data_IF_878527174869
#
_entry.id   IF_878527174869
#
_cell.length_a   1.000
_cell.length_b   1.000
_cell.length_c   1.000
_cell.angle_alpha   90.00
_cell.angle_beta   90.00
_cell.angle_gamma   90.00
#
_symmetry.space_group_name_H-M   'P 1'
#
loop_
_entity.id
_entity.type
_entity.pdbx_description
1 polymer ?
#
# COMPACT_ATOMS: atom_id res chain seq x y z
N UNK A 1 -17.66 -33.13 22.82
CA UNK A 1 -16.67 -32.54 21.75
C UNK A 1 -15.78 -33.40 21.92
N UNK A 2 -15.37 -34.10 20.34
CA UNK A 2 -13.95 -35.23 20.42
C UNK A 2 -12.92 -33.80 20.45
N UNK A 3 -11.80 -34.04 21.68
CA UNK A 3 -10.58 -33.25 21.40
C UNK A 3 -9.99 -34.55 20.02
N UNK A 4 -10.09 -33.59 18.67
CA UNK A 4 -8.96 -34.54 17.24
C UNK A 4 -7.65 -34.08 18.41
N UNK A 5 -6.99 -35.56 18.41
CA UNK A 5 -5.13 -35.92 18.74
C UNK A 5 -4.65 -34.99 17.91
N UNK A 6 -4.31 -34.40 17.89
CA UNK A 6 -2.67 -33.58 16.85
C UNK A 6 -1.80 -34.46 17.58
N UNK A 7 -1.63 -35.15 16.10
CA UNK A 7 -0.24 -35.97 15.97
C UNK A 7 1.33 -35.17 16.07
N UNK A 8 2.06 -35.87 16.51
CA UNK A 8 3.38 -34.86 16.42
C UNK A 8 3.86 -33.85 17.62
N UNK A 9 2.90 -33.58 18.74
CA UNK A 9 2.81 -32.17 19.37
C UNK A 9 4.00 -32.51 20.37
N UNK A 10 4.55 -34.06 20.75
CA UNK A 10 5.36 -34.03 21.94
C UNK A 10 6.71 -34.41 20.85
N UNK A 11 7.15 -34.55 19.12
CA UNK A 11 7.97 -34.20 18.75
C UNK A 11 8.15 -33.29 18.48
N UNK A 12 7.59 -32.06 18.50
CA UNK A 12 7.13 -30.36 18.06
C UNK A 12 8.10 -29.82 19.25
N UNK A 13 7.48 -30.34 20.40
CA UNK A 13 8.23 -29.72 21.73
C UNK A 13 9.49 -30.21 22.01
N UNK A 14 10.02 -31.43 21.70
CA UNK A 14 11.00 -31.87 21.71
C UNK A 14 11.91 -31.06 20.50
N UNK A 15 11.34 -30.92 19.31
CA UNK A 15 12.13 -30.39 18.60
C UNK A 15 12.58 -29.17 18.90
N UNK A 16 11.59 -28.11 19.48
CA UNK A 16 11.49 -26.30 19.80
C UNK A 16 12.43 -25.96 20.81
N UNK A 17 12.57 -27.08 21.86
CA UNK A 17 13.85 -27.26 22.82
C UNK A 17 14.61 -27.75 22.63
N UNK A 18 14.86 -27.96 21.49
CA UNK A 18 16.25 -28.68 20.79
C UNK A 18 16.80 -27.51 19.79
N UNK A 19 15.99 -27.04 18.98
CA UNK A 19 16.32 -25.43 18.73
C UNK A 19 16.53 -23.92 19.48
N UNK A 20 16.14 -24.54 21.32
CA UNK A 20 16.34 -23.32 21.50
C UNK A 20 17.82 -23.40 23.03
N UNK A 21 18.07 -24.53 22.76
CA UNK A 21 19.36 -24.97 23.25
C UNK A 21 20.80 -24.48 22.59
N UNK A 22 20.14 -24.97 20.64
CA UNK A 22 21.10 -24.92 19.63
C UNK A 22 20.07 -24.10 18.78
N UNK A 23 20.37 -23.03 18.41
CA UNK A 23 20.01 -21.93 17.46
C UNK A 23 20.66 -22.71 15.90
N UNK A 24 21.89 -22.99 15.76
CA UNK A 24 22.16 -24.01 14.42
C UNK A 24 22.04 -24.77 13.85
N UNK A 25 20.74 -25.69 14.53
CA UNK A 25 19.71 -26.75 14.69
C UNK A 25 19.05 -26.23 13.28
N UNK A 26 19.14 -27.30 12.01
CA UNK A 26 18.01 -27.05 11.06
C UNK A 26 16.56 -27.33 11.49
N UNK A 27 15.86 -26.26 10.92
CA UNK A 27 14.33 -26.73 11.54
C UNK A 27 13.53 -27.57 10.27
N UNK A 28 12.94 -28.27 11.42
CA UNK A 28 11.82 -29.30 10.56
C UNK A 28 10.79 -28.69 10.04
N UNK A 29 10.87 -28.39 8.94
CA UNK A 29 9.44 -27.78 8.77
C UNK A 29 8.49 -28.24 8.44
N UNK A 30 8.78 -29.36 7.47
CA UNK A 30 7.60 -30.51 7.57
C UNK A 30 7.10 -30.77 9.09
N UNK A 31 7.50 -30.90 9.91
CA UNK A 31 7.23 -31.09 11.29
C UNK A 31 5.68 -29.79 11.88
N UNK A 32 6.41 -28.92 11.22
CA UNK A 32 5.53 -27.41 12.27
C UNK A 32 4.42 -27.63 11.29
N UNK A 33 4.76 -27.65 9.86
CA UNK A 33 3.68 -27.61 8.97
C UNK A 33 2.51 -29.56 9.55
N UNK A 34 3.30 -29.65 9.12
CA UNK A 34 2.27 -30.99 9.71
C UNK A 34 1.19 -30.49 11.08
N UNK A 35 1.97 -30.01 12.31
CA UNK A 35 1.25 -29.98 13.14
C UNK A 35 -0.05 -28.36 13.10
N UNK A 36 0.37 -27.63 12.32
CA UNK A 36 -0.04 -26.21 11.69
C UNK A 36 -1.75 -26.49 11.18
N UNK A 37 -1.18 -27.52 9.88
CA UNK A 37 -2.33 -28.39 9.62
C UNK A 37 -3.78 -28.69 10.52
N UNK A 38 -3.19 -29.62 11.36
CA UNK A 38 -4.00 -29.95 12.25
C UNK A 38 -4.84 -28.94 13.86
N UNK A 39 -4.32 -27.93 13.58
CA UNK A 39 -4.51 -26.47 14.85
C UNK A 39 -5.62 -26.00 14.49
N UNK A 40 -6.58 -26.40 15.20
CA UNK A 40 -8.13 -25.73 14.96
C UNK A 40 -8.44 -24.76 16.35
N UNK A 41 -9.23 -24.23 16.22
CA UNK A 41 -9.17 -22.23 16.80
C UNK A 41 -10.10 -23.32 18.42
N UNK A 42 -9.96 -24.81 18.32
CA UNK A 42 -10.90 -25.59 20.11
C UNK A 42 -9.23 -26.10 20.13
N UNK A 43 -8.99 -26.26 19.81
CA UNK A 43 -7.44 -26.89 19.93
C UNK A 43 -6.42 -25.96 20.47
N UNK A 44 -6.47 -24.53 19.95
CA UNK A 44 -4.77 -23.78 20.30
C UNK A 44 -4.89 -23.38 21.53
N UNK A 45 -6.33 -22.81 21.73
CA UNK A 45 -6.24 -22.49 23.40
C UNK A 45 -5.33 -23.01 24.09
N UNK A 46 -5.96 -24.38 24.40
CA UNK A 46 -4.93 -25.29 25.85
C UNK A 46 -3.74 -25.27 25.10
N UNK A 47 -2.81 -25.42 24.08
CA UNK A 47 -1.81 -25.40 23.27
C UNK A 47 -1.09 -24.01 23.97
N UNK A 48 -1.55 -22.70 23.86
CA UNK A 48 -0.73 -21.64 24.08
C UNK A 48 0.36 -21.56 25.03
N UNK A 49 0.09 -22.20 26.32
CA UNK A 49 1.08 -21.58 27.20
C UNK A 49 2.07 -22.52 27.07
N UNK A 50 1.95 -23.89 26.33
CA UNK A 50 3.07 -24.94 26.31
C UNK A 50 3.67 -24.12 24.63
N UNK A 51 2.96 -23.58 23.47
CA UNK A 51 4.10 -23.51 22.70
C UNK A 51 4.64 -21.81 22.75
N UNK A 52 3.73 -21.09 22.88
CA UNK A 52 3.86 -19.71 22.45
C UNK A 52 5.14 -18.87 23.01
N UNK A 53 5.36 -19.33 24.44
CA UNK A 53 6.35 -18.73 25.18
C UNK A 53 8.23 -19.42 24.40
N UNK A 54 7.75 -20.48 23.67
CA UNK A 54 8.56 -21.09 23.03
C UNK A 54 9.01 -20.65 21.83
N UNK A 55 7.91 -20.38 20.96
CA UNK A 55 8.05 -19.70 19.65
C UNK A 55 8.23 -18.13 19.55
N UNK A 56 7.99 -17.54 20.59
CA UNK A 56 8.29 -16.09 20.53
C UNK A 56 9.98 -15.79 21.07
N UNK A 57 10.40 -16.53 21.70
CA UNK A 57 11.98 -16.77 21.93
C UNK A 57 12.62 -17.00 20.95
N UNK A 58 12.59 -18.35 19.84
CA UNK A 58 12.86 -18.85 18.95
C UNK A 58 13.19 -17.40 18.21
N UNK A 59 11.83 -16.84 17.82
CA UNK A 59 11.99 -15.60 17.05
C UNK A 59 12.61 -14.57 16.93
N UNK A 60 13.06 -14.47 18.60
CA UNK A 60 14.34 -13.67 18.83
C UNK A 60 15.52 -14.15 18.48
N UNK A 61 15.82 -14.80 18.48
CA UNK A 61 17.56 -15.63 18.48
C UNK A 61 17.90 -16.54 16.89
N UNK A 62 17.03 -16.68 16.35
CA UNK A 62 16.81 -17.25 14.88
C UNK A 62 17.35 -16.82 14.36
N UNK A 63 18.77 -17.62 13.33
CA UNK A 63 19.42 -16.66 11.97
C UNK A 63 19.42 -17.20 11.09
N UNK A 64 18.63 -18.47 11.06
CA UNK A 64 18.12 -19.02 9.53
C UNK A 64 16.79 -18.65 8.86
N UNK A 65 15.99 -19.24 8.31
CA UNK A 65 14.95 -19.07 7.74
C UNK A 65 13.63 -19.27 8.65
N UNK A 66 12.97 -18.20 8.85
CA UNK A 66 11.87 -18.60 10.09
C UNK A 66 10.60 -18.58 9.90
N UNK A 67 10.74 -18.96 8.00
CA UNK A 67 8.81 -19.41 7.45
C UNK A 67 8.03 -20.22 8.84
N UNK A 68 8.54 -21.44 8.40
CA UNK A 68 8.01 -22.50 9.43
C UNK A 68 7.49 -21.67 10.89
N UNK A 69 8.37 -21.40 11.36
CA UNK A 69 8.57 -21.07 13.03
C UNK A 69 7.27 -19.75 13.15
N UNK A 70 7.54 -19.10 12.06
CA UNK A 70 6.39 -17.63 12.16
C UNK A 70 4.96 -18.50 11.57
N UNK A 71 4.79 -19.14 10.31
CA UNK A 71 3.60 -19.71 9.98
C UNK A 71 2.76 -19.78 11.40
N UNK A 72 3.63 -21.36 11.92
CA UNK A 72 3.03 -22.17 13.06
C UNK A 72 2.37 -20.65 14.25
N UNK A 73 3.94 -19.88 14.32
CA UNK A 73 3.51 -18.81 15.24
C UNK A 73 2.16 -17.83 15.07
N UNK A 74 1.73 -17.38 13.75
CA UNK A 74 0.71 -16.72 12.96
C UNK A 74 -0.71 -17.48 13.50
N UNK A 75 -0.61 -18.99 13.58
CA UNK A 75 -1.33 -19.87 13.97
C UNK A 75 -1.85 -19.90 15.14
N UNK A 76 -1.28 -20.05 15.94
CA UNK A 76 -1.27 -19.62 17.53
C UNK A 76 -1.71 -18.34 17.69
N UNK A 77 -1.51 -17.57 17.35
CA UNK A 77 -1.51 -15.72 17.72
C UNK A 77 -3.42 -15.67 17.38
N UNK A 78 -3.56 -16.46 16.25
CA UNK A 78 -4.89 -16.42 15.75
C UNK A 78 -5.91 -16.27 16.77
N UNK A 79 -6.36 -16.83 18.04
CA UNK A 79 -7.59 -17.02 18.67
C UNK A 79 -6.84 -15.45 19.98
N UNK A 80 -6.23 -15.50 20.01
CA UNK A 80 -5.36 -14.29 20.64
C UNK A 80 -5.68 -12.99 20.98
N UNK A 81 -6.37 -12.47 21.51
CA UNK A 81 -6.68 -11.01 21.59
C UNK A 81 -5.35 -9.97 21.50
N UNK A 82 -5.41 -8.66 20.72
CA UNK A 82 -4.72 -7.85 20.04
C UNK A 82 -3.82 -7.12 21.53
N UNK A 83 -4.36 -6.67 22.84
CA UNK A 83 -3.97 -5.99 23.77
C UNK A 83 -3.14 -7.30 24.24
N UNK A 84 -3.06 -8.72 24.45
CA UNK A 84 -2.57 -9.73 24.90
C UNK A 84 -1.07 -9.58 24.02
N UNK A 85 -1.51 -10.05 23.16
CA UNK A 85 -0.23 -10.11 21.86
C UNK A 85 0.99 -8.78 22.10
N UNK A 86 -0.40 -8.11 21.86
CA UNK A 86 0.75 -6.39 21.77
C UNK A 86 1.47 -5.99 23.60
N UNK A 87 0.71 -6.58 24.56
CA UNK A 87 1.41 -6.78 25.88
C UNK A 87 2.85 -7.63 25.89
N UNK A 88 3.13 -8.63 24.97
CA UNK A 88 4.05 -9.60 24.80
C UNK A 88 4.93 -9.40 23.59
N UNK A 89 4.60 -8.86 22.69
CA UNK A 89 5.60 -8.17 21.82
C UNK A 89 5.37 -6.60 21.98
N UNK A 90 6.75 -6.37 22.40
CA UNK A 90 6.63 -4.62 22.87
C UNK A 90 6.79 -3.72 21.24
N UNK A 91 6.66 -2.78 20.79
CA UNK A 91 7.13 -2.01 19.76
C UNK A 91 8.54 -2.25 19.09
N UNK A 92 9.50 -2.19 19.67
CA UNK A 92 10.58 -2.46 18.74
C UNK A 92 10.92 -3.62 18.56
N UNK A 93 10.15 -5.01 19.42
CA UNK A 93 10.33 -6.48 18.80
C UNK A 93 9.23 -6.47 17.37
N UNK A 94 8.53 -5.51 17.18
CA UNK A 94 7.48 -5.62 15.69
C UNK A 94 8.18 -4.10 14.97
N UNK A 95 8.72 -3.53 15.44
CA UNK A 95 9.76 -2.68 14.38
C UNK A 95 10.75 -3.57 14.25
N UNK A 96 11.54 -4.61 14.68
CA UNK A 96 12.57 -5.67 14.76
C UNK A 96 12.40 -6.24 13.04
N UNK A 97 10.44 -6.63 13.64
CA UNK A 97 9.91 -8.05 12.73
C UNK A 97 9.51 -7.16 11.36
N UNK A 98 8.72 -6.25 11.51
CA UNK A 98 8.92 -5.21 10.04
C UNK A 98 10.19 -4.89 9.13
N UNK A 99 11.50 -4.36 10.18
CA UNK A 99 12.45 -4.01 9.39
C UNK A 99 13.32 -5.63 8.78
N UNK A 100 13.24 -6.35 9.18
CA UNK A 100 13.45 -8.30 8.96
C UNK A 100 14.04 -8.57 7.05
N UNK A 101 14.74 -8.43 6.85
CA UNK A 101 14.87 -8.72 5.55
C UNK A 101 13.74 -10.27 5.07
N UNK A 102 13.82 -11.37 5.99
CA UNK A 102 12.76 -12.32 5.72
C UNK A 102 11.47 -11.49 5.69
N UNK A 103 10.55 -12.36 4.69
CA UNK A 103 8.96 -11.63 4.07
C UNK A 103 7.97 -12.88 5.48
N UNK A 104 8.15 -14.19 5.58
CA UNK A 104 7.60 -14.47 7.04
C UNK A 104 7.27 -13.21 8.49
N UNK A 105 8.73 -12.71 8.92
CA UNK A 105 8.70 -11.52 9.81
C UNK A 105 7.99 -10.72 9.66
N UNK A 106 8.15 -9.68 8.38
CA UNK A 106 6.81 -8.96 7.83
C UNK A 106 5.44 -8.91 8.35
N UNK A 107 5.17 -10.44 7.00
CA UNK A 107 4.02 -11.05 7.43
C UNK A 107 3.38 -11.19 9.16
N UNK A 108 4.43 -11.81 9.75
CA UNK A 108 4.10 -11.28 11.41
C UNK A 108 3.67 -10.48 12.06
N UNK A 109 4.70 -9.75 11.96
CA UNK A 109 4.44 -8.28 11.93
C UNK A 109 3.64 -7.55 12.10
N UNK A 110 3.03 -7.42 10.83
CA UNK A 110 2.05 -6.83 9.80
C UNK A 110 0.49 -7.27 10.14
N UNK A 111 0.50 -9.53 10.74
CA UNK A 111 -0.25 -9.73 11.51
C UNK A 111 -0.58 -9.45 12.92
N UNK A 112 0.33 -9.42 13.31
CA UNK A 112 -0.41 -8.69 14.55
C UNK A 112 -0.76 -7.08 15.18
N UNK A 113 0.35 -6.57 14.44
CA UNK A 113 -0.69 -5.09 13.93
C UNK A 113 -2.16 -5.13 13.65
N UNK A 114 -2.32 -5.40 12.64
CA UNK A 114 -3.55 -6.12 12.13
C UNK A 114 -4.84 -6.29 12.94
N UNK A 115 -4.48 -7.20 14.05
CA UNK A 115 -5.42 -7.77 14.95
C UNK A 115 -6.30 -6.27 15.58
N UNK A 116 -5.18 -5.23 15.89
CA UNK A 116 -6.00 -4.30 16.43
C UNK A 116 -7.46 -3.73 16.25
N UNK A 117 -7.57 -3.72 14.55
CA UNK A 117 -8.84 -3.90 13.53
C UNK A 117 -10.00 -4.52 14.13
N UNK A 118 -9.38 -5.71 15.08
CA UNK A 118 -10.93 -6.13 15.80
C UNK A 118 -11.96 -5.18 16.51
N UNK A 119 -11.05 -4.10 17.33
CA UNK A 119 -12.43 -3.41 18.13
C UNK A 119 -11.16 -1.91 17.55
N UNK A 120 -12.19 -0.60 17.65
CA UNK A 120 -11.61 0.62 17.19
C UNK A 120 -10.91 1.26 18.61
N UNK A 121 -10.70 0.61 20.01
CA UNK A 121 -10.57 1.20 20.91
C UNK A 121 -8.87 0.53 21.07
N UNK A 122 -8.57 -0.52 20.10
CA UNK A 122 -6.86 -0.25 20.14
C UNK A 122 -6.17 0.15 19.52
N UNK A 123 -6.96 1.31 18.76
CA UNK A 123 -5.92 2.24 17.61
C UNK A 123 -5.71 3.70 18.51
N UNK A 124 -6.26 4.31 19.41
CA UNK A 124 -5.35 4.97 19.85
C UNK A 124 -4.08 4.39 20.79
N UNK A 125 -4.08 3.42 21.01
CA UNK A 125 -2.90 2.72 21.19
C UNK A 125 -1.63 2.64 20.16
N UNK A 126 -2.01 2.00 19.12
CA UNK A 126 -1.23 1.99 17.95
C UNK A 126 -0.88 3.35 17.42
N UNK A 127 -1.47 4.41 17.45
CA UNK A 127 -1.73 5.57 17.21
C UNK A 127 -0.18 6.60 18.10
N UNK A 128 -0.43 6.19 19.71
CA UNK A 128 1.04 6.19 20.36
C UNK A 128 2.61 5.95 20.23
N UNK A 129 2.42 5.09 18.99
CA UNK A 129 3.76 4.87 18.79
C UNK A 129 4.36 4.98 17.17
N UNK A 130 4.52 6.61 16.18
CA UNK A 130 4.52 6.68 15.43
C UNK A 130 5.71 6.01 14.36
N UNK A 131 7.01 5.87 15.51
CA UNK A 131 7.85 4.75 14.74
C UNK A 131 7.46 3.50 14.23
N UNK A 132 6.35 2.49 14.87
CA UNK A 132 5.69 1.24 14.37
C UNK A 132 5.10 1.51 13.12
N UNK A 133 4.30 2.90 13.32
CA UNK A 133 3.48 3.18 12.01
C UNK A 133 4.33 3.37 10.45
N UNK A 134 5.58 4.25 11.28
CA UNK A 134 6.51 4.82 9.72
C UNK A 134 7.09 3.23 9.48
N UNK A 135 7.28 2.56 10.31
CA UNK A 135 8.07 0.56 10.09
C UNK A 135 7.56 0.16 9.37
N UNK A 136 5.57 0.24 9.55
CA UNK A 136 4.85 -0.56 8.64
C UNK A 136 4.50 -0.10 7.00
N UNK A 137 4.90 1.47 7.39
CA UNK A 137 4.50 1.98 5.63
C UNK A 137 5.52 1.79 4.79
N UNK A 138 6.80 2.28 5.46
CA UNK A 138 8.37 1.61 4.88
C UNK A 138 8.34 0.59 4.10
N UNK A 139 8.06 -0.59 5.19
CA UNK A 139 7.90 -2.32 4.96
C UNK A 139 6.49 -2.33 3.63
N UNK A 140 5.44 -1.88 3.65
CA UNK A 140 3.58 -1.93 3.01
C UNK A 140 4.69 -1.27 1.64
N UNK A 141 5.45 -0.40 1.34
CA UNK A 141 5.74 0.43 0.38
C UNK A 141 6.90 -0.30 -0.39
N UNK A 142 7.65 -0.06 0.28
CA UNK A 142 8.82 -0.96 -0.34
C UNK A 142 9.18 -2.36 -0.44
N UNK A 143 8.86 -3.16 0.29
CA UNK A 143 8.91 -4.42 0.19
C UNK A 143 8.62 -4.99 -1.29
N UNK A 144 10.00 -5.93 -1.76
CA UNK A 144 10.04 -6.25 -3.25
C UNK A 144 8.37 -7.53 -3.56
N UNK A 145 8.48 -8.28 -2.01
CA UNK A 145 7.48 -9.33 -2.39
C UNK A 145 5.92 -8.88 -2.30
N UNK A 146 4.83 -9.34 -3.23
CA UNK A 146 3.40 -9.62 -3.21
C UNK A 146 2.75 -9.51 -2.21
N UNK A 147 2.69 -10.31 -1.21
CA UNK A 147 2.55 -10.86 -0.12
C UNK A 147 2.39 -10.09 1.02
N UNK A 148 3.64 -9.57 1.24
CA UNK A 148 3.82 -8.39 2.26
C UNK A 148 3.53 -7.41 1.55
N UNK A 149 3.13 -6.71 0.56
CA UNK A 149 2.29 -5.39 -0.20
C UNK A 149 0.89 -5.77 0.07
N UNK A 150 0.36 -6.65 -0.60
CA UNK A 150 -1.04 -7.28 -0.27
C UNK A 150 -1.49 -7.15 1.38
N UNK A 151 -0.44 -7.62 1.81
CA UNK A 151 -0.80 -7.99 3.47
C UNK A 151 -1.08 -6.51 4.17
N UNK A 152 -0.41 -5.94 3.92
CA UNK A 152 -0.50 -4.17 4.16
C UNK A 152 -1.18 -3.60 3.67
N UNK A 153 -1.55 -3.29 2.57
CA UNK A 153 -2.97 -2.92 1.71
C UNK A 153 -4.17 -3.32 2.63
N UNK A 154 -4.22 -4.75 2.97
CA UNK A 154 -5.14 -5.45 3.45
C UNK A 154 -5.35 -4.74 5.14
N UNK A 155 -4.20 -4.50 5.93
CA UNK A 155 -4.20 -4.38 7.72
C UNK A 155 -4.55 -2.61 7.05
N UNK A 156 -3.61 -2.01 6.48
CA UNK A 156 -3.61 -0.60 6.66
C UNK A 156 -5.45 -0.09 6.28
N UNK A 157 -5.87 -0.52 4.63
CA UNK A 157 -7.50 -0.28 5.05
C UNK A 157 -8.23 -0.95 5.66
N UNK A 158 -8.12 -1.60 6.80
CA UNK A 158 -8.98 -2.46 7.69
C UNK A 158 -8.37 -1.94 8.57
N UNK A 159 -7.53 -1.48 9.48
CA UNK A 159 -6.98 0.06 10.47
C UNK A 159 -7.89 0.77 10.20
N UNK A 160 -7.62 1.61 9.03
CA UNK A 160 -8.22 3.12 8.73
C UNK A 160 -9.71 2.83 8.67
N UNK A 161 -10.42 1.87 8.10
CA UNK A 161 -11.36 1.57 8.52
C UNK A 161 -12.50 1.70 9.53
N UNK A 162 -12.07 0.69 10.58
CA UNK A 162 -12.38 0.93 11.81
C UNK A 162 -12.02 2.33 12.78
N UNK A 163 -10.95 2.94 12.37
CA UNK A 163 -10.62 3.97 13.22
C UNK A 163 -11.37 5.18 12.34
N UNK A 164 -11.76 4.77 11.55
CA UNK A 164 -12.74 6.00 10.97
C UNK A 164 -13.73 6.73 12.08
N UNK A 165 -13.64 8.04 11.86
CA UNK A 165 -14.78 8.72 13.12
C UNK A 165 -15.79 9.07 12.55
N UNK A 166 -16.41 8.89 11.30
CA UNK A 166 -17.08 9.52 10.53
C UNK A 166 -18.51 8.36 11.13
N UNK A 167 -19.60 8.09 11.13
CA UNK A 167 -20.86 7.62 11.03
C UNK A 167 -20.43 6.35 10.06
N UNK A 168 -20.76 5.16 10.57
CA UNK A 168 -21.03 3.64 9.39
C UNK A 168 -21.41 3.64 8.41
N UNK A 169 -21.32 3.66 7.13
CA UNK A 169 -22.34 3.47 6.24
C UNK A 169 -23.60 3.06 6.58
N UNK A 170 -25.25 3.02 6.14
CA UNK A 170 -25.68 2.24 6.44
C UNK A 170 -25.52 0.88 5.46
N UNK A 171 -26.39 -0.04 6.16
CA UNK A 171 -25.58 -1.71 5.53
C UNK A 171 -26.35 -1.47 4.13
N UNK A 172 -25.42 -1.87 3.16
CA UNK A 172 -25.95 -1.65 1.63
C UNK A 172 -26.70 -3.10 1.52
N UNK A 173 -28.06 -2.80 1.24
CA UNK A 173 -29.34 -4.01 1.00
C UNK A 173 -29.10 -4.65 -0.51
N UNK A 174 -27.71 -4.27 -1.52
CA UNK A 174 -27.46 -4.52 -2.60
C UNK A 174 -26.15 -5.51 -2.40
N UNK A 175 -25.90 -6.74 -3.29
CA UNK A 175 -24.67 -7.51 -2.89
C UNK A 175 -23.72 -6.66 -3.62
N UNK A 176 -22.53 -6.21 -3.35
CA UNK A 176 -21.66 -5.77 -4.24
C UNK A 176 -20.75 -6.95 -4.41
N UNK A 177 -20.73 -7.32 -5.94
CA UNK A 177 -19.65 -8.50 -6.01
C UNK A 177 -18.08 -7.62 -6.58
N UNK A 178 -17.80 -6.91 -5.72
CA UNK A 178 -16.36 -5.98 -6.03
C UNK A 178 -15.49 -7.15 -5.37
N UNK A 179 -15.01 -8.29 -6.21
CA UNK A 179 -14.04 -9.49 -5.51
C UNK A 179 -12.87 -8.27 -4.82
N UNK A 180 -13.08 -8.34 -3.23
CA UNK A 180 -11.20 -7.87 -2.39
C UNK A 180 -11.91 -6.52 -1.28
N UNK A 181 -12.86 -5.78 -1.81
CA UNK A 181 -13.15 -4.91 -0.94
C UNK A 181 -14.07 -4.61 0.06
N UNK A 182 -14.43 -5.39 1.15
CA UNK A 182 -15.40 -5.05 1.83
C UNK A 182 -15.39 -3.76 2.68
N UNK A 183 -16.17 -2.99 2.10
CA UNK A 183 -16.20 -1.32 1.83
C UNK A 183 -16.47 -0.68 3.20
N UNK A 184 -16.93 -1.37 4.19
CA UNK A 184 -16.79 -0.89 5.97
C UNK A 184 -17.14 -2.54 6.67
N UNK A 185 -16.21 -2.79 7.68
CA UNK A 185 -15.97 -3.09 8.50
C UNK A 185 -16.76 -2.77 9.77
N UNK A 186 -16.54 -1.70 9.80
CA UNK A 186 -16.74 -0.94 11.46
C UNK A 186 -18.65 -0.71 11.18
N UNK A 187 -18.88 -1.01 12.77
CA UNK A 187 -20.29 -1.12 12.96
C UNK A 187 -20.54 0.00 13.68
N UNK A 188 -19.74 1.40 13.93
CA UNK A 188 -19.80 2.13 15.02
C UNK A 188 -18.41 3.30 14.33
N UNK A 189 -18.67 4.68 15.11
CA UNK A 189 -17.42 5.77 14.13
C UNK A 189 -16.20 4.99 15.79
N UNK A 190 -15.20 5.56 14.57
CA UNK A 190 -13.78 4.89 15.39
C UNK A 190 -13.32 6.18 16.33
N UNK A 191 -11.71 6.37 16.54
CA UNK A 191 -11.52 7.86 17.15
C UNK A 191 -10.65 8.45 16.28
N UNK A 192 -10.38 8.25 15.11
CA UNK A 192 -9.79 8.84 13.79
C UNK A 192 -8.12 9.55 14.30
N UNK A 193 -7.73 8.49 15.04
CA UNK A 193 -6.19 8.79 15.68
C UNK A 193 -5.57 8.32 14.94
N UNK A 194 -5.36 7.43 13.76
CA UNK A 194 -4.47 6.57 13.02
C UNK A 194 -4.94 7.59 11.85
N UNK A 195 -6.26 7.94 11.51
CA UNK A 195 -6.13 9.11 10.58
C UNK A 195 -5.24 10.13 10.32
N UNK A 196 -5.60 10.88 12.07
CA UNK A 196 -4.84 12.05 12.24
C UNK A 196 -3.53 11.66 11.90
N UNK A 197 -2.76 10.79 12.54
CA UNK A 197 -1.61 10.17 12.64
C UNK A 197 -1.35 10.39 10.72
N UNK A 198 -1.86 9.69 9.69
CA UNK A 198 -1.66 9.16 8.72
C UNK A 198 -1.39 10.40 7.91
N UNK A 199 -2.37 11.43 7.99
CA UNK A 199 -2.64 12.28 7.20
C UNK A 199 -2.55 13.82 7.87
N UNK A 200 -2.41 14.04 8.88
CA UNK A 200 -2.34 15.15 9.40
C UNK A 200 -0.81 15.66 9.90
N UNK A 201 -0.24 14.76 10.47
CA UNK A 201 1.14 14.35 11.61
C UNK A 201 1.96 14.52 9.98
N UNK A 202 3.08 15.45 10.21
CA UNK A 202 3.96 15.97 8.99
C UNK A 202 4.91 15.04 8.80
N UNK A 203 5.31 14.19 10.04
CA UNK A 203 6.36 13.77 9.58
C UNK A 203 6.22 12.26 8.94
N UNK A 204 5.13 11.18 9.59
CA UNK A 204 4.70 10.27 8.84
C UNK A 204 3.56 10.55 7.66
N UNK A 205 3.22 11.49 7.20
CA UNK A 205 2.65 12.09 5.66
C UNK A 205 3.68 12.44 5.08
N UNK A 206 4.88 13.13 5.41
CA UNK A 206 6.00 13.34 4.55
C UNK A 206 6.93 11.53 4.35
N UNK A 207 6.82 10.78 5.28
CA UNK A 207 7.59 9.64 4.77
C UNK A 207 6.76 8.90 3.75
N UNK A 208 5.52 9.02 4.08
CA UNK A 208 4.36 8.27 3.17
C UNK A 208 4.44 8.88 1.68
N UNK A 209 4.78 10.10 1.53
CA UNK A 209 4.85 10.89 0.34
C UNK A 209 6.18 10.73 -0.46
N UNK A 210 7.16 10.88 0.43
CA UNK A 210 8.56 10.49 0.28
C UNK A 210 9.14 8.76 -0.51
N UNK A 211 8.15 7.94 0.11
CA UNK A 211 8.42 5.81 -0.48
C UNK A 211 7.56 5.85 -1.77
N UNK A 212 6.13 6.80 -1.98
CA UNK A 212 5.72 6.91 -3.06
C UNK A 212 5.94 7.52 -4.38
N UNK A 213 6.95 8.63 -4.13
CA UNK A 213 7.67 9.72 -4.91
C UNK A 213 9.42 9.35 -5.33
N UNK A 214 9.76 8.47 -5.13
CA UNK A 214 11.26 7.84 -5.36
C UNK A 214 11.97 9.13 -4.60
N UNK A 215 12.00 9.71 -3.59
CA UNK A 215 12.57 10.36 -2.67
C UNK A 215 13.20 9.64 -1.64
N UNK A 216 12.76 8.64 -1.40
CA UNK A 216 13.01 7.82 -0.18
C UNK A 216 13.73 6.44 -0.70
N UNK A 217 15.23 6.82 0.18
CA UNK A 217 16.32 5.49 -0.66
C UNK A 217 15.69 4.10 -0.51
N UNK A 218 15.16 4.05 -0.24
CA UNK A 218 14.56 2.05 -0.68
C UNK A 218 13.62 2.08 -1.73
N UNK A 219 13.27 3.33 -2.66
CA UNK A 219 12.42 3.37 -3.13
C UNK A 219 12.99 4.44 -4.44
N UNK A 220 13.81 5.26 -4.33
CA UNK A 220 15.05 5.76 -5.40
C UNK A 220 15.61 5.09 -6.13
N UNK A 221 15.02 5.52 -7.36
CA UNK A 221 15.72 5.11 -8.56
C UNK A 221 17.36 5.15 -8.72
N UNK A 222 17.88 6.15 -8.07
CA UNK A 222 19.08 6.61 -8.08
C UNK A 222 19.75 6.15 -6.78
N UNK A 223 19.26 5.47 -6.06
CA UNK A 223 20.18 5.27 -4.49
C UNK A 223 21.27 4.22 -4.85
N UNK A 224 22.73 5.11 -4.78
CA UNK A 224 23.71 4.37 -5.02
C UNK A 224 23.98 3.01 -4.07
N UNK A 225 23.92 1.65 -4.59
CA UNK A 225 24.26 0.90 -3.13
C UNK A 225 25.14 1.06 -2.90
N UNK A 226 24.61 1.28 -1.11
CA UNK A 226 25.72 0.60 -0.43
C UNK A 226 25.89 -0.18 0.41
N UNK A 227 27.08 -0.18 -0.83
CA UNK A 227 28.24 -1.66 -1.11
C UNK A 227 27.73 -3.15 -1.15
N UNK A 228 26.64 -3.48 -2.15
CA UNK A 228 26.02 -4.70 -2.80
C UNK A 228 25.82 -4.45 -4.48
N UNK A 229 26.66 -4.91 -5.06
CA UNK A 229 26.33 -5.40 -6.85
C UNK A 229 24.95 -5.57 -7.33
N UNK A 230 24.22 -4.23 -6.74
CA UNK A 230 22.83 -5.13 -7.40
C UNK A 230 22.44 -3.43 -8.30
N UNK A 231 22.26 -3.82 -9.15
CA UNK A 231 21.86 -2.98 -10.32
C UNK A 231 20.67 -1.69 -10.27
N UNK A 232 20.80 -0.64 -10.61
CA UNK A 232 20.23 0.43 -10.52
C UNK A 232 18.52 -0.08 -11.28
N UNK A 233 18.39 -0.85 -11.91
CA UNK A 233 16.98 -1.53 -12.09
C UNK A 233 16.02 -1.77 -11.05
N UNK A 234 16.65 -1.78 -10.05
CA UNK A 234 15.78 -2.19 -9.28
C UNK A 234 14.58 -1.63 -8.26
N UNK A 235 15.35 -0.27 -8.55
CA UNK A 235 14.51 0.54 -7.46
C UNK A 235 13.93 1.67 -8.31
N UNK A 236 13.86 1.73 -9.20
CA UNK A 236 12.55 2.18 -10.35
C UNK A 236 11.75 1.11 -10.30
N UNK A 237 12.30 -0.06 -10.19
CA UNK A 237 11.01 -1.23 -9.83
C UNK A 237 9.83 -1.07 -8.11
N UNK A 238 11.12 -0.78 -7.91
CA UNK A 238 10.33 -0.76 -6.10
C UNK A 238 9.45 0.61 -6.05
N UNK A 239 9.73 1.56 -6.69
CA UNK A 239 9.12 2.87 -7.17
C UNK A 239 7.35 2.43 -7.66
N UNK A 240 7.28 1.79 -8.31
CA UNK A 240 6.81 1.61 -9.54
C UNK A 240 5.38 0.42 -8.53
N UNK A 241 5.93 -0.42 -7.73
CA UNK A 241 5.45 -1.22 -6.78
C UNK A 241 4.39 -0.30 -5.45
N UNK A 242 5.35 0.44 -5.04
CA UNK A 242 4.88 1.32 -4.28
C UNK A 242 3.78 2.53 -4.67
N UNK A 243 4.17 2.69 -6.09
CA UNK A 243 3.00 3.92 -6.55
C UNK A 243 1.57 2.58 -7.40
N UNK A 244 1.94 1.41 -7.47
CA UNK A 244 0.99 0.78 -7.65
C UNK A 244 0.04 0.56 -6.55
N UNK A 245 1.16 0.34 -5.43
CA UNK A 245 0.55 -0.38 -3.82
C UNK A 245 -0.89 0.65 -3.59
N UNK A 246 -0.45 2.24 -3.55
CA UNK A 246 -1.20 3.49 -2.78
C UNK A 246 -2.37 3.44 -3.93
N UNK A 247 -2.10 3.54 -5.64
CA UNK A 247 -3.42 3.20 -6.35
C UNK A 247 -4.26 2.35 -5.92
N UNK A 248 -4.25 1.40 -5.49
CA UNK A 248 -4.76 -0.23 -4.99
C UNK A 248 -5.77 0.08 -3.75
N UNK A 249 -4.64 0.59 -2.99
CA UNK A 249 -5.66 1.38 -1.53
C UNK A 249 -6.15 2.54 -1.67
N UNK A 250 -6.34 3.53 -2.45
CA UNK A 250 -6.91 4.55 -2.32
C UNK A 250 -8.64 4.84 -2.78
N UNK A 251 -9.14 3.69 -3.67
CA UNK A 251 -10.78 4.10 -3.55
C UNK A 251 -11.44 3.53 -2.75
N UNK A 252 -10.75 2.34 -2.00
CA UNK A 252 -11.32 2.03 -0.62
C UNK A 252 -10.67 3.22 0.38
N UNK A 253 -10.15 3.89 0.32
CA UNK A 253 -10.25 5.06 1.65
C UNK A 253 -10.88 6.11 0.98
N UNK A 254 -11.04 6.69 -0.08
CA UNK A 254 -12.05 7.37 -0.92
C UNK A 254 -13.55 6.59 -0.43
N UNK A 255 -13.97 5.66 -0.23
CA UNK A 255 -14.80 5.26 -0.47
C UNK A 255 -15.02 5.50 1.70
N UNK A 256 -14.16 5.51 2.44
CA UNK A 256 -14.29 5.78 4.01
C UNK A 256 -14.38 7.21 4.48
N UNK A 257 -13.36 7.88 3.87
CA UNK A 257 -13.44 9.03 3.78
C UNK A 257 -12.78 9.99 3.03
N UNK A 258 -13.49 10.51 2.12
CA UNK A 258 -12.84 11.04 0.74
C UNK A 258 -12.35 12.54 0.83
N UNK A 259 -12.68 13.10 2.02
CA UNK A 259 -12.50 14.41 2.56
C UNK A 259 -10.91 14.37 2.51
N UNK A 260 -10.58 13.41 4.04
CA UNK A 260 -9.13 13.07 4.79
C UNK A 260 -8.17 12.98 3.60
N UNK A 261 -8.48 12.57 2.64
CA UNK A 261 -7.41 12.27 1.60
C UNK A 261 -7.43 13.10 0.13
N UNK A 262 -8.27 14.36 0.29
CA UNK A 262 -8.68 14.92 -0.77
C UNK A 262 -7.46 16.01 -0.49
N UNK A 263 -7.56 16.48 0.77
CA UNK A 263 -7.06 17.70 1.22
C UNK A 263 -5.66 17.50 2.38
N UNK A 264 -4.56 18.33 2.29
CA UNK A 264 -3.83 18.29 2.83
C UNK A 264 -2.98 19.54 3.37
N UNK A 265 -2.84 20.18 4.09
CA UNK A 265 -1.92 20.93 4.50
C UNK A 265 -0.32 20.99 4.56
N UNK A 266 0.45 20.01 3.81
CA UNK A 266 1.22 19.73 3.01
C UNK A 266 1.31 19.76 1.64
N UNK A 267 2.33 20.48 0.92
CA UNK A 267 2.33 20.42 -0.49
C UNK A 267 3.28 18.91 -0.57
N UNK A 268 2.75 18.43 -1.49
CA UNK A 268 3.36 17.16 -1.85
C UNK A 268 4.96 17.36 -2.93
N UNK A 269 5.67 16.84 -2.48
CA UNK A 269 7.18 16.37 -3.49
C UNK A 269 6.84 16.63 -4.93
N UNK A 270 7.64 16.85 -5.90
CA UNK A 270 7.66 17.01 -7.39
C UNK A 270 8.39 15.65 -7.17
N UNK A 271 7.75 14.48 -7.80
CA UNK A 271 8.27 12.91 -7.92
C UNK A 271 9.68 12.94 -8.80
N UNK A 272 10.32 11.88 -8.56
CA UNK A 272 11.51 11.69 -9.24
C UNK A 272 11.31 9.97 -9.73
N UNK A 273 11.66 10.73 -11.25
CA UNK A 273 12.29 9.24 -12.02
C UNK A 273 13.58 9.05 -12.91
N UNK A 274 13.40 7.79 -13.18
CA UNK A 274 15.10 7.12 -13.33
C UNK A 274 15.83 7.58 -14.99
N UNK A 275 14.41 8.73 -15.52
CA UNK A 275 15.34 9.19 -16.74
C UNK A 275 15.62 10.83 -16.73
N UNK A 276 15.43 11.52 -15.64
CA UNK A 276 15.55 12.97 -15.35
C UNK A 276 16.51 13.21 -15.09
N UNK A 277 17.79 12.81 -14.76
CA UNK A 277 19.02 12.97 -14.18
C UNK A 277 20.31 13.47 -15.33
N UNK A 278 19.44 13.43 -16.64
CA UNK A 278 20.53 13.82 -17.96
C UNK A 278 20.84 15.06 -18.38
N UNK A 279 19.80 15.54 -17.43
CA UNK A 279 19.41 17.35 -17.81
C UNK A 279 19.86 17.93 -16.47
N UNK A 280 20.75 18.82 -16.66
CA UNK A 280 20.72 20.23 -15.53
C UNK A 280 21.17 19.94 -13.88
N UNK A 281 22.35 19.77 -13.48
CA UNK A 281 23.15 19.97 -12.56
C UNK A 281 23.91 21.25 -12.67
N UNK A 282 23.76 22.07 -13.41
CA UNK A 282 24.47 23.55 -13.14
C UNK A 282 25.20 23.86 -11.96
N UNK A 283 26.14 23.25 -11.46
CA UNK A 283 27.29 23.42 -10.61
C UNK A 283 28.09 24.92 -11.40
N UNK A 284 27.94 25.75 -10.82
CA UNK A 284 29.28 27.14 -10.64
C UNK A 284 30.30 26.47 -10.17
N UNK A 285 30.67 26.87 -10.68
CA UNK A 285 32.68 27.06 -10.63
C UNK A 285 33.22 27.61 -11.36
N UNK A 286 33.25 29.09 -11.23
CA UNK A 286 34.59 30.33 -12.13
C UNK A 286 35.67 29.15 -12.08
N UNK A 287 36.48 29.04 -13.70
CA UNK A 287 37.99 28.04 -13.18
C UNK A 287 38.57 28.77 -14.80
N UNK A 288 39.30 29.69 -15.24
CA UNK A 288 39.86 30.38 -16.41
C UNK A 288 40.44 29.34 -17.06
N UNK A 289 40.63 29.78 -18.56
CA UNK A 289 41.37 29.52 -19.65
C UNK A 289 41.87 28.41 -20.65
N UNK A 290 41.68 28.54 -22.02
CA UNK A 290 41.65 27.74 -23.08
C UNK A 290 42.49 26.89 -23.83
N UNK A 291 41.96 25.81 -24.03
CA UNK A 291 42.58 25.03 -25.37
C UNK A 291 41.82 24.66 -26.16
N UNK A 292 42.15 25.65 -27.05
CA UNK A 292 41.83 25.15 -28.64
C UNK A 292 42.82 24.14 -29.30
N UNK A 293 41.72 22.93 -29.74
CA UNK A 293 41.94 21.85 -30.57
C UNK A 293 40.90 22.15 -31.56
N UNK A 294 40.86 22.56 -32.88
CA UNK A 294 40.42 22.65 -34.12
C UNK A 294 40.45 21.04 -34.55
N UNK A 295 39.28 20.22 -34.63
CA UNK A 295 39.50 19.29 -36.06
C UNK A 295 37.72 18.90 -36.22
N UNK A 296 37.75 19.77 -37.73
CA UNK A 296 36.58 19.83 -38.58
C UNK A 296 36.52 18.62 -39.24
N UNK A 297 35.87 17.76 -38.68
CA UNK A 297 35.64 16.39 -39.69
C UNK A 297 34.25 16.73 -40.49
N UNK A 298 33.93 17.17 -41.76
CA UNK A 298 32.61 17.22 -42.38
C UNK A 298 31.84 16.17 -43.13
N UNK A 299 31.26 15.55 -41.73
CA UNK A 299 30.75 14.06 -42.20
C UNK A 299 29.94 13.56 -41.16
N UNK A 300 29.09 14.37 -40.60
CA UNK A 300 27.93 13.82 -39.47
C UNK A 300 26.73 14.08 -39.88
N UNK A 301 25.87 13.14 -40.38
CA UNK A 301 24.39 13.54 -40.76
C UNK A 301 24.28 13.82 -39.38
N UNK A 302 23.10 14.63 -39.80
CA UNK A 302 22.79 14.89 -38.25
C UNK A 302 21.36 13.66 -38.08
N UNK A 303 21.56 13.06 -37.15
CA UNK A 303 20.93 11.77 -36.48
C UNK A 303 20.42 12.77 -35.74
N UNK A 304 19.06 13.46 -35.79
CA UNK A 304 18.17 13.72 -34.53
C UNK A 304 18.25 12.85 -33.08
N UNK A 305 18.77 13.39 -32.43
CA UNK A 305 18.67 12.97 -31.03
C UNK A 305 17.17 13.52 -30.61
N UNK A 306 16.30 12.57 -31.01
CA UNK A 306 14.96 12.75 -30.53
C UNK A 306 14.86 12.24 -29.02
N UNK A 307 15.86 13.00 -28.11
CA UNK A 307 15.56 12.73 -26.67
C UNK A 307 13.83 12.87 -26.64
N UNK A 308 13.01 11.85 -25.88
CA UNK A 308 11.65 12.20 -25.58
C UNK A 308 11.57 13.45 -24.53
N UNK A 309 11.43 14.36 -25.16
CA UNK A 309 10.98 16.12 -24.66
C UNK A 309 9.51 15.57 -23.57
N UNK A 310 10.13 14.93 -22.18
CA UNK A 310 9.60 15.17 -21.30
C UNK A 310 8.78 16.78 -20.90
N UNK A 311 7.42 16.95 -20.47
CA UNK A 311 7.52 18.05 -20.04
C UNK A 311 8.03 18.16 -18.40
N UNK A 312 8.58 18.82 -18.11
CA UNK A 312 9.24 19.45 -16.75
C UNK A 312 7.99 19.00 -15.71
N UNK A 313 8.40 17.83 -15.00
CA UNK A 313 7.62 17.98 -13.59
C UNK A 313 7.09 19.14 -12.88
N UNK A 314 5.71 19.73 -13.42
CA UNK A 314 5.05 20.65 -12.44
C UNK A 314 5.15 20.39 -10.89
N UNK A 315 5.79 21.08 -10.39
CA UNK A 315 5.27 20.76 -8.27
C UNK A 315 3.72 20.67 -8.26
N UNK A 316 3.00 19.84 -7.60
CA UNK A 316 1.53 19.92 -7.40
C UNK A 316 1.40 20.97 -6.63
N UNK A 317 0.09 22.05 -6.99
CA UNK A 317 -0.06 23.04 -6.44
C UNK A 317 -0.21 22.65 -4.62
N UNK A 318 -0.14 24.00 -3.85
CA UNK A 318 -0.70 23.80 -2.48
C UNK A 318 -2.13 23.48 -2.10
N UNK A 319 -1.90 22.71 -1.19
CA UNK A 319 -3.28 22.24 -0.65
C UNK A 319 -3.30 20.78 -1.46
N UNK A 320 -2.83 20.14 -2.06
CA UNK A 320 -3.21 19.37 -3.07
C UNK A 320 -3.07 17.56 -1.84
N UNK A 321 -4.17 17.25 -1.93
CA UNK A 321 -4.59 15.94 -1.17
C UNK A 321 -3.51 14.85 -1.98
N UNK A 322 -3.37 13.88 -0.81
CA UNK A 322 -2.84 12.90 -1.40
C UNK A 322 -3.61 12.23 -2.65
N UNK A 323 -5.16 12.11 -3.06
CA UNK A 323 -5.78 11.65 -3.52
C UNK A 323 -5.70 12.24 -5.31
N UNK A 324 -5.23 13.74 -5.09
CA UNK A 324 -4.67 14.49 -6.12
C UNK A 324 -3.70 14.15 -6.50
N UNK A 325 -2.82 14.08 -5.40
CA UNK A 325 -1.06 14.09 -5.87
C UNK A 325 -1.25 12.45 -6.69
N UNK A 326 -1.52 11.12 -5.94
CA UNK A 326 -1.03 10.44 -6.82
C UNK A 326 -1.99 9.99 -8.26
N UNK A 327 -3.36 10.48 -8.16
CA UNK A 327 -3.93 10.17 -9.50
C UNK A 327 -3.79 11.35 -10.67
N UNK A 328 -2.68 12.62 -10.47
CA UNK A 328 -2.51 13.71 -11.21
C UNK A 328 -1.52 13.65 -11.39
N UNK A 329 -0.53 13.93 -10.76
CA UNK A 329 0.93 14.02 -10.71
C UNK A 329 2.09 13.26 -10.45
N UNK A 330 1.50 11.99 -9.76
CA UNK A 330 2.63 10.70 -9.22
C UNK A 330 2.67 10.17 -10.40
N UNK A 331 1.94 9.54 -11.33
CA UNK A 331 1.95 8.29 -11.85
C UNK A 331 2.33 9.17 -14.07
N UNK A 332 3.67 8.41 -13.94
CA UNK A 332 4.35 8.61 -15.50
C UNK A 332 3.91 7.93 -16.40
N UNK A 333 2.42 8.54 -17.36
CA UNK A 333 1.74 8.01 -18.09
C UNK A 333 2.29 7.74 -19.35
N UNK A 334 3.37 7.65 -19.65
CA UNK A 334 4.48 6.58 -20.83
C UNK A 334 5.17 5.47 -20.16
N UNK A 335 4.63 5.55 -19.08
CA UNK A 335 5.09 3.70 -18.59
C UNK A 335 3.29 3.17 -18.89
N UNK A 336 3.30 2.31 -19.70
CA UNK A 336 1.87 1.85 -19.79
C UNK A 336 1.33 1.01 -19.32
N UNK A 337 2.56 -0.04 -18.06
CA UNK A 337 1.42 -1.29 -17.29
C UNK A 337 1.25 0.34 -16.05
N UNK A 338 1.90 1.42 -15.49
CA UNK A 338 1.47 2.52 -14.32
C UNK A 338 0.56 3.07 -15.19
N UNK A 339 0.28 3.34 -16.30
CA UNK A 339 -0.64 4.22 -17.06
C UNK A 339 -2.54 3.12 -16.96
N UNK A 340 -2.19 1.67 -17.20
CA UNK A 340 -2.94 0.71 -17.07
C UNK A 340 -3.44 0.69 -15.54
N UNK A 341 -2.54 1.14 -14.44
CA UNK A 341 -2.88 0.87 -12.94
C UNK A 341 -4.06 1.96 -12.83
N UNK A 342 -3.31 3.37 -13.50
CA UNK A 342 -3.86 4.30 -13.60
C UNK A 342 -5.61 4.55 -13.85
N UNK A 343 -5.53 3.73 -14.81
CA UNK A 343 -6.85 3.90 -15.46
C UNK A 343 -8.21 3.03 -14.28
N UNK A 344 -7.60 1.39 -14.29
CA UNK A 344 -7.90 0.75 -13.16
C UNK A 344 -8.38 1.27 -11.47
N UNK A 345 -7.48 2.50 -11.34
CA UNK A 345 -7.58 3.04 -9.95
C UNK A 345 -9.08 3.89 -10.41
N UNK A 346 -9.04 4.64 -11.44
CA UNK A 346 -10.34 5.40 -11.74
C UNK A 346 -11.35 4.67 -11.57
N UNK A 347 -11.52 3.38 -12.39
CA UNK A 347 -12.74 2.80 -12.55
C UNK A 347 -13.32 2.33 -11.10
N UNK A 348 -12.58 2.01 -10.39
CA UNK A 348 -12.23 1.35 -8.97
C UNK A 348 -12.85 2.22 -8.28
N UNK A 349 -12.70 4.06 -8.45
CA UNK A 349 -12.68 4.70 -7.32
C UNK A 349 -14.38 5.11 -7.60
N UNK A 350 -14.73 5.25 -9.07
CA UNK A 350 -15.98 5.41 -9.44
C UNK A 350 -17.25 4.39 -8.56
N UNK A 351 -16.68 3.72 -9.05
CA UNK A 351 -17.60 2.47 -8.60
C UNK A 351 -17.88 2.23 -6.85
N UNK A 352 -16.41 2.58 -6.79
CA UNK A 352 -16.59 2.25 -5.07
C UNK A 352 -17.45 3.79 -4.42
N UNK A 353 -17.00 4.52 -4.68
CA UNK A 353 -17.65 6.19 -4.65
C UNK A 353 -19.05 6.47 -4.73
N UNK A 354 -19.07 5.73 -5.39
CA UNK A 354 -20.94 5.82 -6.41
C UNK A 354 -21.74 4.97 -5.00
N UNK A 355 -21.34 4.49 -4.36
CA UNK A 355 -22.12 3.53 -3.67
C UNK A 355 -21.52 3.51 -2.21
N UNK A 356 -20.82 4.87 -1.91
CA UNK A 356 -20.21 5.39 -0.34
C UNK A 356 -21.17 6.05 -0.28
N UNK A 357 -21.72 6.87 1.56
CA UNK A 357 -22.05 7.15 1.84
C UNK A 357 -22.11 8.87 1.30
N UNK A 358 -23.56 9.91 1.19
CA UNK A 358 -23.00 11.15 0.85
C UNK A 358 -22.02 12.07 1.71
N UNK A 359 -21.30 12.77 1.28
CA UNK A 359 -20.46 13.40 2.16
C UNK A 359 -20.16 14.91 1.57
N UNK A 360 -19.50 16.17 2.27
CA UNK A 360 -19.89 17.39 1.63
C UNK A 360 -18.77 17.71 0.74
N UNK A 361 -18.89 18.44 -0.49
CA UNK A 361 -17.98 18.18 -1.87
C UNK A 361 -17.52 17.19 -2.61
N UNK A 362 -18.16 16.06 -1.77
CA UNK A 362 -18.08 14.53 -2.95
C UNK A 362 -18.00 15.14 -4.44
N UNK A 363 -18.99 15.40 -4.75
CA UNK A 363 -19.18 15.60 -6.12
C UNK A 363 -18.52 16.52 -7.14
N UNK A 364 -18.33 17.54 -6.23
CA UNK A 364 -17.43 18.33 -7.02
C UNK A 364 -16.00 18.26 -7.00
N UNK A 365 -15.53 17.37 -5.40
CA UNK A 365 -14.23 16.83 -5.85
C UNK A 365 -13.66 15.75 -6.80
N UNK A 366 -14.84 14.51 -6.62
CA UNK A 366 -14.42 13.81 -7.88
C UNK A 366 -15.02 14.15 -9.30
N UNK A 367 -15.60 15.64 -9.56
CA UNK A 367 -15.69 15.96 -10.74
C UNK A 367 -14.76 16.58 -11.22
N UNK A 368 -14.20 17.33 -10.32
CA UNK A 368 -12.66 17.88 -10.54
C UNK A 368 -11.65 17.31 -11.09
N UNK A 369 -11.46 16.41 -10.10
CA UNK A 369 -10.34 15.07 -10.28
C UNK A 369 -10.68 14.40 -11.54
N UNK A 370 -11.83 14.33 -11.98
CA UNK A 370 -12.28 13.24 -13.31
C UNK A 370 -11.88 14.52 -14.72
N UNK A 371 -12.50 15.84 -14.31
CA UNK A 371 -12.41 16.75 -15.40
C UNK A 371 -11.01 16.64 -15.59
N UNK A 372 -10.00 16.72 -15.02
CA UNK A 372 -8.36 16.72 -14.81
C UNK A 372 -7.89 15.79 -15.43
N UNK A 373 -7.94 14.55 -15.22
CA UNK A 373 -7.46 13.65 -15.21
C UNK A 373 -7.41 12.49 -16.72
N UNK A 374 -9.13 13.13 -16.93
CA UNK A 374 -8.97 13.20 -18.70
C UNK A 374 -8.59 14.29 -19.71
N UNK A 375 -7.92 15.06 -19.30
CA UNK A 375 -7.58 16.15 -19.86
C UNK A 375 -6.00 15.81 -20.80
N UNK A 376 -6.16 15.31 -22.30
CA UNK A 376 -5.05 14.83 -23.05
C UNK A 376 -5.02 13.56 -22.96
N UNK A 377 -5.74 12.82 -22.00
CA UNK A 377 -5.84 11.36 -22.24
C UNK A 377 -6.89 10.51 -22.02
N UNK A 378 -7.22 9.97 -23.61
CA UNK A 378 -8.51 9.84 -24.58
C UNK A 378 -8.35 8.19 -23.86
N UNK A 379 -7.33 7.59 -23.61
CA UNK A 379 -7.41 6.25 -23.26
C UNK A 379 -8.05 6.14 -21.51
N UNK A 380 -8.13 7.20 -20.86
CA UNK A 380 -8.35 6.94 -19.67
C UNK A 380 -10.38 7.36 -20.15
N UNK A 381 -10.29 8.27 -21.21
CA UNK A 381 -11.56 8.83 -21.07
C UNK A 381 -12.72 7.47 -21.54
N UNK A 382 -11.76 6.96 -22.72
CA UNK A 382 -12.21 5.86 -23.29
C UNK A 382 -12.92 4.81 -22.34
N UNK A 383 -11.84 4.59 -21.46
CA UNK A 383 -12.33 3.54 -20.70
C UNK A 383 -13.17 3.92 -19.50
N UNK A 384 -13.41 5.08 -19.01
CA UNK A 384 -14.32 5.38 -18.56
C UNK A 384 -16.07 5.52 -18.82
N UNK A 385 -15.91 5.94 -20.59
CA UNK A 385 -17.16 5.85 -21.06
C UNK A 385 -17.56 4.55 -21.43
N UNK A 386 -16.41 3.61 -21.73
CA UNK A 386 -17.24 2.20 -21.99
C UNK A 386 -17.08 1.24 -20.31
N UNK A 387 -17.44 2.44 -19.25
CA UNK A 387 -17.44 1.56 -17.76
C UNK A 387 -18.50 0.46 -17.87
N UNK A 388 -19.82 1.54 -17.90
CA UNK A 388 -20.92 1.11 -17.54
C UNK A 388 -21.62 -0.23 -18.39
N UNK A 389 -21.07 -0.11 -19.64
CA UNK A 389 -21.16 -1.97 -21.00
C UNK A 389 -20.70 -2.82 -20.27
N UNK A 390 -19.44 -2.47 -19.32
CA UNK A 390 -18.55 -3.22 -18.54
C UNK A 390 -19.19 -3.88 -17.16
N UNK A 391 -20.01 -3.74 -16.56
CA UNK A 391 -20.62 -3.69 -15.41
C UNK A 391 -21.87 -4.82 -15.56
N UNK A 392 -22.47 -5.53 -14.71
CA UNK A 392 -23.93 -6.67 -14.69
C UNK A 392 -24.83 -5.36 -15.31
N UNK A 393 -25.63 -5.77 -15.83
CA UNK A 393 -26.43 -5.20 -16.40
C UNK A 393 -27.60 -4.17 -15.23
N UNK A 394 -27.62 -4.58 -14.46
CA UNK A 394 -28.51 -4.41 -12.69
C UNK A 394 -28.09 -3.12 -12.69
N UNK A 395 -26.62 -2.78 -12.67
CA UNK A 395 -25.58 -1.48 -12.07
C UNK A 395 -25.10 -0.76 -13.00
N UNK A 396 -25.50 -0.95 -14.30
CA UNK A 396 -25.38 0.08 -15.93
C UNK A 396 -25.72 1.14 -15.68
N UNK A 397 -27.26 1.36 -15.56
CA UNK A 397 -27.74 2.27 -15.74
C UNK A 397 -27.73 3.23 -14.59
N UNK A 398 -26.78 2.93 -13.00
CA UNK A 398 -27.22 3.79 -11.91
C UNK A 398 -25.28 4.33 -12.25
N UNK A 399 -24.56 3.46 -12.72
CA UNK A 399 -23.25 4.13 -12.94
C UNK A 399 -23.27 5.21 -14.00
N UNK A 400 -23.93 4.34 -15.20
CA UNK A 400 -24.20 5.52 -16.52
C UNK A 400 -24.69 7.01 -15.75
N UNK A 401 -25.84 7.28 -14.91
CA UNK A 401 -26.10 8.09 -14.19
C UNK A 401 -25.12 8.92 -13.36
N UNK A 402 -25.06 8.21 -12.81
CA UNK A 402 -23.54 8.47 -11.76
C UNK A 402 -22.00 9.73 -12.44
N UNK A 403 -22.01 8.47 -13.70
CA UNK A 403 -20.57 8.91 -14.53
C UNK A 403 -21.13 10.51 -15.21
N UNK A 404 -22.30 10.59 -15.40
CA UNK A 404 -23.22 11.97 -16.14
C UNK A 404 -23.07 12.96 -15.15
N UNK A 405 -23.18 12.52 -14.03
CA UNK A 405 -23.35 14.05 -12.57
C UNK A 405 -22.03 14.22 -12.95
N UNK A 406 -20.83 13.50 -12.95
CA UNK A 406 -19.09 13.97 -12.76
C UNK A 406 -18.55 14.38 -13.99
N UNK A 407 -19.77 14.83 -15.11
CA UNK A 407 -19.35 15.60 -16.47
C UNK A 407 -18.20 14.49 -17.51
N UNK A 408 -18.18 13.03 -17.38
CA UNK A 408 -18.04 12.43 -17.98
C UNK A 408 -18.12 12.07 -19.80
N UNK A 409 -19.37 12.15 -19.85
CA UNK A 409 -20.03 12.22 -20.92
C UNK A 409 -20.28 13.50 -21.50
N UNK A 410 -19.85 14.47 -22.58
CA UNK A 410 -19.89 15.88 -22.61
C UNK A 410 -21.27 16.03 -23.12
N UNK A 411 -21.99 17.04 -22.92
CA UNK A 411 -23.07 17.82 -23.37
C UNK A 411 -23.51 17.35 -24.79
N UNK A 412 -22.82 17.03 -25.27
CA UNK A 412 -23.20 16.40 -26.90
C UNK A 412 -24.12 14.94 -27.15
N UNK A 413 -23.77 14.19 -26.03
CA UNK A 413 -24.57 12.42 -26.65
C UNK A 413 -25.89 12.04 -26.03
N UNK A 414 -26.26 12.74 -24.69
CA UNK A 414 -27.04 12.61 -24.30
C UNK A 414 -28.55 12.39 -24.77
N UNK A 415 -28.30 13.27 -26.05
CA UNK A 415 -29.66 14.18 -27.45
C UNK A 415 -29.64 12.11 -28.63
N UNK A 416 -28.58 11.72 -28.17
CA UNK A 416 -28.81 10.15 -29.29
C UNK A 416 -29.31 9.06 -28.55
N UNK A 417 -29.11 8.64 -27.28
CA UNK A 417 -29.36 7.65 -26.24
C UNK A 417 -30.85 7.88 -25.71
N UNK A 418 -31.45 8.81 -26.16
CA UNK A 418 -33.27 9.29 -24.85
C UNK A 418 -33.90 9.14 -26.79
N UNK A 419 -33.59 8.42 -28.00
CA UNK A 419 -34.75 8.49 -29.09
C UNK A 419 -34.45 6.84 -29.33
#
# INVERSE_FOLDING_TARGET
>A
MENTSITGLDELEKHLDGLLQDPALIVNAKLLDNVELQLTETNILPLLPRFLPRLTTLLKQYTQDPTAIVNLTIRFLGPVPFEHVFAMAKPDDLIQALDSPAPAANLLGMTVLHKAAADPDHLPLLSAYPELVAAFLRRWLAAPQVEVGQKGAKALGDLLDIDCPLPPPAPTTRPVDLSHTDLSLRKAPGHGALWSLLFQDKETYTLLLDLISGRHPETAPNSSPTNTNTNSTNNAHQLSLAQGRILRLLPRLAAIDLHAISHSQFTPPAPVYANETNGHTNGLTNGDSPHITNNTDPNTNPTEDQTPHYPPLVPPPPNTGLLQYVSLHLIQKSDTLMHLSLIDFFETLLALTRISPPSEGKLETLRALVAEAVVGDNELRDALVGLPERTVEEEEGDLRGWLGELGVFQQGEVDVVMR
#
